data_IF_469091329786
#
_entry.id   IF_469091329786
#
_cell.length_a   1.000
_cell.length_b   1.000
_cell.length_c   1.000
_cell.angle_alpha   90.00
_cell.angle_beta   90.00
_cell.angle_gamma   90.00
#
_symmetry.space_group_name_H-M   'P 1'
#
loop_
_entity.id
_entity.type
_entity.pdbx_description
1 polymer ?
#
# COMPACT_ATOMS: atom_id res chain seq x y z
N UNK A 1 -8.81 -8.97 18.24
CA UNK A 1 -9.69 -9.04 16.60
C UNK A 1 -10.59 -9.72 16.53
N UNK A 2 -11.55 -9.35 15.77
CA UNK A 2 -12.73 -10.04 16.08
C UNK A 2 -13.02 -11.55 14.53
N UNK A 3 -12.38 -10.86 14.06
CA UNK A 3 -12.38 -12.16 12.48
C UNK A 3 -10.59 -12.31 12.49
N UNK A 4 -10.12 -13.81 12.25
CA UNK A 4 -9.60 -14.34 12.08
C UNK A 4 -8.63 -13.95 11.02
N UNK A 5 -7.66 -13.49 10.28
CA UNK A 5 -7.04 -12.72 9.18
C UNK A 5 -5.55 -13.51 8.99
N UNK A 6 -5.05 -13.58 7.84
CA UNK A 6 -3.76 -13.15 7.40
C UNK A 6 -3.18 -12.95 6.19
N UNK A 7 -2.51 -12.42 5.51
CA UNK A 7 -1.78 -11.56 4.67
C UNK A 7 -2.73 -9.98 4.55
N UNK A 8 -2.74 -9.96 6.28
CA UNK A 8 -3.75 -8.08 6.06
C UNK A 8 -2.14 -7.44 6.09
N UNK A 9 -2.44 -5.97 6.44
CA UNK A 9 -1.75 -5.19 6.50
C UNK A 9 -2.61 -4.07 8.44
N UNK A 10 -1.52 -3.66 8.63
CA UNK A 10 -1.49 -3.26 10.02
C UNK A 10 -1.26 -1.90 10.06
N UNK A 11 -1.89 -0.61 11.01
CA UNK A 11 -1.42 0.67 11.08
C UNK A 11 -1.81 1.51 11.76
N UNK A 12 -1.18 2.69 12.20
CA UNK A 12 -1.75 3.89 13.39
C UNK A 12 -1.99 4.43 12.15
N UNK A 13 -3.59 5.35 12.72
CA UNK A 13 -4.05 6.47 12.23
C UNK A 13 -5.37 6.56 13.89
N UNK A 14 -5.25 8.02 13.28
CA UNK A 14 -6.63 8.38 14.89
C UNK A 14 -6.37 8.29 16.06
N UNK A 15 -4.81 7.71 16.54
CA UNK A 15 -4.70 7.50 17.86
C UNK A 15 -4.99 5.91 18.13
N UNK A 16 -5.26 5.25 16.78
CA UNK A 16 -6.11 3.78 17.19
C UNK A 16 -5.23 2.97 16.18
N UNK A 17 -4.84 1.63 16.11
CA UNK A 17 -4.60 0.43 15.51
C UNK A 17 -5.08 -0.22 14.79
N UNK A 18 -4.85 0.16 13.54
CA UNK A 18 -6.01 -0.48 12.27
C UNK A 18 -5.60 -1.77 12.09
N UNK A 19 -6.21 -3.14 11.07
CA UNK A 19 -5.41 -4.28 10.82
C UNK A 19 -6.95 -4.11 9.48
N UNK A 20 -6.41 -3.48 7.83
CA UNK A 20 -7.70 -3.67 7.35
C UNK A 20 -6.82 -5.12 5.58
N UNK A 21 -8.30 -5.74 5.25
CA UNK A 21 -7.96 -6.71 4.03
C UNK A 21 -7.87 -7.84 4.87
N UNK A 22 -6.76 -8.44 3.74
CA UNK A 22 -6.45 -9.87 3.97
C UNK A 22 -7.25 -10.94 3.74
N UNK A 23 -6.93 -12.00 4.51
CA UNK A 23 -7.68 -13.34 4.03
C UNK A 23 -8.50 -13.78 5.06
N UNK A 24 -9.72 -14.73 5.63
CA UNK A 24 -10.39 -15.18 6.28
C UNK A 24 -9.84 -16.71 6.45
N UNK A 25 -9.53 -17.12 5.29
CA UNK A 25 -9.24 -18.50 5.24
C UNK A 25 -7.98 -18.64 3.70
N UNK A 26 -7.84 -19.68 2.61
CA UNK A 26 -7.10 -19.89 1.72
C UNK A 26 -7.72 -19.47 0.20
N UNK A 27 -9.24 -18.94 0.43
CA UNK A 27 -10.41 -18.53 -0.71
C UNK A 27 -10.86 -17.23 -0.20
N UNK A 28 -11.21 -17.14 1.21
CA UNK A 28 -12.20 -15.85 1.21
C UNK A 28 -11.59 -15.05 1.21
N UNK A 29 -11.14 -13.70 1.05
CA UNK A 29 -10.97 -12.44 1.51
C UNK A 29 -11.74 -11.71 1.66
N UNK A 30 -11.08 -10.44 3.15
CA UNK A 30 -11.44 -9.88 3.47
C UNK A 30 -11.53 -8.31 2.86
N UNK A 31 -12.88 -7.78 2.41
CA UNK A 31 -12.64 -6.08 2.41
C UNK A 31 -12.75 -5.55 3.85
N UNK A 32 -13.54 -5.71 5.02
CA UNK A 32 -13.20 -5.23 5.82
C UNK A 32 -11.87 -4.78 6.58
N UNK A 33 -12.06 -3.42 7.85
CA UNK A 33 -11.10 -3.10 7.97
C UNK A 33 -11.46 -3.43 9.72
N UNK A 34 -10.39 -3.04 11.03
CA UNK A 34 -10.86 -3.30 12.28
C UNK A 34 -10.13 -2.42 12.92
N UNK A 35 -10.57 -1.41 13.93
CA UNK A 35 -9.86 -0.62 14.49
C UNK A 35 -9.65 -1.10 15.74
N UNK A 36 -8.47 -0.98 16.79
CA UNK A 36 -8.48 -1.07 17.93
C UNK A 36 -8.32 0.07 18.34
N UNK A 37 -9.51 0.24 19.29
CA UNK A 37 -9.32 1.48 20.56
C UNK A 37 -8.45 1.38 21.52
N UNK A 38 -7.29 1.53 22.10
CA UNK A 38 -6.38 1.31 23.44
C UNK A 38 -6.64 1.78 24.60
N UNK A 39 -7.74 2.95 24.22
CA UNK A 39 -8.34 3.36 25.72
C UNK A 39 -9.68 2.12 25.80
N UNK A 40 -10.46 1.93 25.35
CA UNK A 40 -11.48 0.45 25.56
C UNK A 40 -11.15 -0.74 25.44
N UNK A 41 -10.36 -0.95 24.93
CA UNK A 41 -9.43 -2.06 24.54
C UNK A 41 -9.95 -3.30 23.67
N UNK A 42 -11.18 -2.41 22.87
CA UNK A 42 -11.83 -3.01 22.02
C UNK A 42 -12.06 -3.17 20.40
N UNK A 43 -12.58 -4.01 19.98
CA UNK A 43 -11.84 -4.19 18.85
C UNK A 43 -13.26 -3.67 18.03
N UNK A 44 -13.31 -2.81 16.59
CA UNK A 44 -14.65 -2.44 15.66
C UNK A 44 -14.56 -2.40 14.07
N UNK A 45 -14.63 -3.53 13.82
CA UNK A 45 -15.25 -3.64 12.48
C UNK A 45 -15.45 -2.21 11.60
N UNK A 46 -15.05 -2.42 10.67
CA UNK A 46 -15.28 -1.18 9.48
C UNK A 46 -15.82 -2.24 7.72
N UNK A 47 -16.81 -2.27 7.97
CA UNK A 47 -17.35 -3.03 6.31
C UNK A 47 -17.05 -2.20 5.31
N UNK A 48 -16.04 -2.93 4.23
CA UNK A 48 -15.77 -2.33 2.93
C UNK A 48 -14.76 -1.47 2.72
N UNK A 49 -13.81 -1.37 4.23
CA UNK A 49 -12.76 -0.47 4.08
C UNK A 49 -11.73 -0.76 2.82
N UNK A 50 -11.65 -1.72 2.53
CA UNK A 50 -10.33 -2.32 1.63
C UNK A 50 -10.94 -1.93 0.46
N UNK A 51 -10.53 -1.26 -0.84
CA UNK A 51 -11.04 -1.39 -1.60
C UNK A 51 -11.08 -2.41 -2.34
N UNK A 52 -10.44 -3.80 -2.33
CA UNK A 52 -10.91 -4.86 -2.67
C UNK A 52 -11.78 -5.54 -3.34
N UNK A 53 -12.01 -4.85 -4.66
CA UNK A 53 -12.60 -5.95 -5.97
C UNK A 53 -11.82 -6.81 -6.41
N UNK A 54 -12.07 -8.21 -5.82
CA UNK A 54 -11.61 -9.22 -6.09
C UNK A 54 -12.01 -10.08 -7.58
N UNK A 55 -13.08 -8.87 -7.91
CA UNK A 55 -14.16 -9.09 -9.27
C UNK A 55 -12.98 -8.94 -10.61
N UNK A 56 -12.81 -9.98 -10.78
CA UNK A 56 -12.37 -9.79 -12.28
C UNK A 56 -10.91 -10.46 -12.57
N UNK A 57 -10.30 -10.70 -12.34
CA UNK A 57 -9.12 -11.41 -11.69
C UNK A 57 -8.89 -13.20 -11.84
N UNK A 58 -8.34 -14.04 -12.87
CA UNK A 58 -8.13 -15.12 -13.20
C UNK A 58 -7.08 -16.29 -11.51
N UNK A 59 -6.57 -15.04 -10.95
CA UNK A 59 -5.09 -15.32 -10.06
C UNK A 59 -5.82 -15.74 -8.47
N UNK A 60 -5.82 -16.86 -7.83
CA UNK A 60 -6.08 -16.59 -6.55
C UNK A 60 -5.74 -15.93 -5.89
N UNK A 61 -6.53 -15.50 -4.51
CA UNK A 61 -6.41 -13.92 -4.02
C UNK A 61 -5.04 -14.49 -3.06
N UNK A 62 -4.96 -15.90 -2.53
CA UNK A 62 -3.61 -16.35 -1.77
C UNK A 62 -2.44 -15.58 -2.70
N UNK A 63 -1.87 -15.20 -3.63
CA UNK A 63 -0.58 -15.19 -4.72
C UNK A 63 -0.60 -13.45 -4.67
N UNK A 64 -1.69 -12.55 -4.09
CA UNK A 64 -1.64 -11.39 -4.11
C UNK A 64 -0.83 -10.87 -2.91
N UNK A 65 0.22 -9.84 -2.96
CA UNK A 65 0.23 -9.48 -1.91
C UNK A 65 -0.32 -8.80 -0.89
N UNK A 66 -0.31 -8.92 0.51
CA UNK A 66 -0.86 -7.94 1.44
C UNK A 66 -1.44 -6.34 1.06
N UNK A 67 -2.51 -6.06 1.54
CA UNK A 67 -2.21 -4.73 1.84
C UNK A 67 -1.12 -3.72 1.34
N UNK A 68 -0.86 -2.89 0.91
CA UNK A 68 -0.18 -2.04 0.32
C UNK A 68 -0.01 -0.41 0.80
N UNK A 69 -0.22 -0.45 2.34
CA UNK A 69 -0.88 0.60 3.08
C UNK A 69 0.45 1.52 3.53
N UNK A 70 -0.11 2.75 3.82
CA UNK A 70 0.82 3.83 4.43
C UNK A 70 -0.12 4.78 4.93
N UNK A 71 0.55 5.20 5.99
CA UNK A 71 -0.14 6.28 7.05
C UNK A 71 0.60 7.79 7.15
N UNK A 72 0.44 8.90 6.12
CA UNK A 72 1.44 10.04 6.64
C UNK A 72 0.04 11.54 7.32
N UNK A 73 0.44 12.19 8.11
CA UNK A 73 -0.13 12.92 8.42
C UNK A 73 -1.61 12.82 8.85
N UNK A 74 -1.67 11.19 9.40
CA UNK A 74 -3.19 10.77 9.72
C UNK A 74 -4.56 10.34 8.49
N UNK A 75 -3.72 10.67 7.20
CA UNK A 75 -4.65 10.14 6.02
C UNK A 75 -3.67 8.91 5.88
N UNK A 76 -4.68 7.94 5.43
CA UNK A 76 -4.07 6.57 4.91
C UNK A 76 -4.13 6.79 3.55
N UNK A 77 -3.47 5.66 2.64
CA UNK A 77 -3.13 5.76 1.00
C UNK A 77 -2.86 4.22 1.01
N UNK A 78 -2.90 3.38 -0.19
CA UNK A 78 -2.67 2.46 -0.56
C UNK A 78 -2.75 2.70 -1.74
N UNK A 79 -1.32 1.76 -2.23
CA UNK A 79 -0.87 1.00 -3.68
C UNK A 79 -1.76 -0.15 -4.47
N UNK A 80 -2.87 0.26 -4.74
CA UNK A 80 -3.45 -0.51 -5.55
C UNK A 80 -2.47 -1.22 -6.44
N UNK A 81 -2.42 -2.60 -6.53
CA UNK A 81 -1.54 -2.84 -7.45
C UNK A 81 -2.30 -3.96 -8.85
N UNK A 82 -3.76 -3.44 -8.41
CA UNK A 82 -4.61 -3.79 -9.84
C UNK A 82 -4.54 -3.29 -10.45
N UNK A 83 -4.86 -1.68 -10.48
CA UNK A 83 -4.61 -0.61 -11.33
C UNK A 83 -3.50 0.08 -11.40
N UNK A 84 -2.83 0.23 -10.69
CA UNK A 84 -1.14 0.65 -10.63
C UNK A 84 -1.43 1.97 -9.95
N UNK A 85 -1.87 2.50 -9.12
CA UNK A 85 -2.52 3.94 -8.70
C UNK A 85 -2.34 3.72 -6.93
N UNK A 86 -2.01 4.88 -6.97
CA UNK A 86 -2.25 5.14 -5.47
C UNK A 86 -3.79 6.03 -5.17
N UNK A 87 -3.84 5.21 -4.25
CA UNK A 87 -5.71 5.98 -3.46
C UNK A 87 -5.32 6.46 -2.06
N UNK A 88 -6.16 7.64 -2.20
CA UNK A 88 -6.23 8.29 -0.65
C UNK A 88 -7.31 7.37 0.24
N UNK A 89 -7.49 7.42 1.45
CA UNK A 89 -8.75 6.79 1.93
C UNK A 89 -9.86 8.22 2.37
N UNK A 90 -10.99 8.00 1.85
CA UNK A 90 -12.07 8.90 2.60
C UNK A 90 -12.50 8.16 4.19
N UNK A 91 -12.01 9.03 5.29
CA UNK A 91 -12.75 8.40 6.22
C UNK A 91 -14.15 8.57 6.44
N UNK A 92 -14.88 9.62 5.91
CA UNK A 92 -16.15 10.10 6.13
C UNK A 92 -17.30 9.42 5.66
N UNK A 93 -16.90 9.29 4.37
CA UNK A 93 -17.43 8.36 3.41
C UNK A 93 -17.32 7.08 3.19
N UNK A 94 -16.16 6.28 3.62
CA UNK A 94 -15.53 4.87 3.57
C UNK A 94 -15.52 4.83 2.59
N UNK A 95 -14.59 5.53 1.49
CA UNK A 95 -14.17 5.44 0.37
C UNK A 95 -12.58 5.41 0.15
N UNK A 96 -12.41 5.08 -0.79
CA UNK A 96 -10.80 5.22 -2.01
C UNK A 96 -10.98 6.13 -2.96
N UNK A 97 -10.67 7.13 -3.00
CA UNK A 97 -10.21 8.19 -4.30
C UNK A 97 -8.70 8.21 -5.06
N UNK A 98 -8.85 8.13 -5.94
CA UNK A 98 -7.65 8.18 -6.71
C UNK A 98 -6.27 9.51 -6.77
N UNK A 99 -5.39 9.39 -6.59
CA UNK A 99 -4.27 10.61 -6.53
C UNK A 99 -2.93 10.88 -7.19
N UNK A 100 -2.70 9.31 -7.15
CA UNK A 100 -1.24 9.49 -8.41
C UNK A 100 -1.00 7.86 -8.77
N UNK A 101 -0.59 7.77 -9.81
CA UNK A 101 -0.22 6.56 -10.41
C UNK A 101 1.09 6.01 -9.60
N UNK A 102 1.74 4.75 -9.77
CA UNK A 102 2.67 4.57 -9.11
C UNK A 102 3.89 4.36 -10.17
N UNK A 103 5.16 4.97 -9.67
CA UNK A 103 6.71 5.38 -10.53
C UNK A 103 7.04 3.66 -10.70
N UNK A 104 6.55 2.50 -10.60
CA UNK A 104 6.49 1.42 -10.68
C UNK A 104 5.56 0.40 -11.44
N UNK A 105 5.70 -0.68 -12.03
CA UNK A 105 4.59 -1.62 -12.10
C UNK A 105 4.76 -2.49 -11.19
N UNK A 106 3.59 -2.49 -10.24
CA UNK A 106 2.66 -3.13 -9.29
C UNK A 106 2.33 -3.84 -9.79
N UNK A 107 1.68 -4.16 -10.94
CA UNK A 107 0.85 -4.91 -11.65
C UNK A 107 1.19 -6.84 -12.07
N UNK A 108 2.73 -5.92 -12.50
CA UNK A 108 3.61 -7.55 -12.92
C UNK A 108 3.85 -8.21 -12.24
N UNK A 109 3.70 -8.53 -11.09
CA UNK A 109 3.46 -9.43 -9.95
C UNK A 109 2.73 -9.46 -8.73
N UNK A 110 1.88 -9.20 -8.76
CA UNK A 110 0.36 -8.95 -7.52
C UNK A 110 0.85 -8.21 -6.71
N UNK A 111 1.39 -7.08 -6.58
CA UNK A 111 2.28 -6.17 -5.58
C UNK A 111 3.38 -6.68 -4.64
N UNK A 112 3.71 -7.76 -5.04
CA UNK A 112 5.06 -8.43 -4.71
C UNK A 112 6.38 -8.22 -5.35
N UNK A 113 7.40 -8.05 -4.24
CA UNK A 113 8.51 -7.03 -4.79
C UNK A 113 8.49 -5.59 -4.77
N UNK A 114 7.28 -4.77 -4.12
CA UNK A 114 7.04 -3.23 -3.95
C UNK A 114 7.02 -3.08 -2.64
N UNK A 115 7.83 -2.42 -2.41
CA UNK A 115 7.47 -1.78 -0.91
C UNK A 115 6.83 -0.29 -1.05
N UNK A 116 5.51 -0.17 0.05
CA UNK A 116 4.81 1.00 -0.14
C UNK A 116 4.96 1.39 1.52
N UNK A 117 5.68 3.09 2.03
CA UNK A 117 6.13 2.84 2.89
C UNK A 117 5.54 4.88 3.08
N UNK A 118 5.67 5.07 4.20
CA UNK A 118 5.44 7.06 5.13
C UNK A 118 6.95 7.12 5.39
N UNK A 119 7.63 8.14 5.05
CA UNK A 119 8.69 8.71 5.55
C UNK A 119 8.18 10.33 6.04
N UNK A 120 8.34 10.70 7.12
CA UNK A 120 8.14 12.17 7.44
C UNK A 120 6.82 12.58 6.76
N UNK A 121 6.83 13.71 5.59
CA UNK A 121 5.58 14.08 4.98
C UNK A 121 5.59 13.39 3.40
N UNK A 122 6.51 12.50 3.20
CA UNK A 122 6.59 11.69 1.90
C UNK A 122 6.09 10.07 1.74
N UNK A 123 5.26 9.81 0.97
CA UNK A 123 5.19 8.53 0.36
C UNK A 123 6.41 8.04 0.35
N UNK A 124 7.09 6.79 0.07
CA UNK A 124 8.20 5.80 -0.46
C UNK A 124 7.58 5.22 -1.18
N UNK A 125 8.11 4.49 -2.65
CA UNK A 125 7.87 3.54 -3.02
C UNK A 125 9.19 3.00 -3.38
N UNK A 126 9.13 1.48 -3.63
CA UNK A 126 10.47 0.98 -3.32
C UNK A 126 10.37 -0.42 -4.30
N UNK A 127 10.68 -0.56 -5.70
CA UNK A 127 10.50 -1.63 -6.48
C UNK A 127 11.61 -1.48 -7.86
N UNK A 128 11.25 -2.76 -8.90
CA UNK A 128 11.63 -2.69 -9.88
C UNK A 128 11.55 -1.16 -10.61
N UNK A 129 12.84 -1.02 -11.17
CA UNK A 129 12.64 0.00 -11.90
C UNK A 129 11.88 -0.24 -13.32
N UNK A 130 11.33 1.00 -14.00
CA UNK A 130 10.26 1.00 -15.31
C UNK A 130 11.48 0.76 -16.63
N UNK A 131 10.82 1.07 -17.63
CA UNK A 131 11.37 0.40 -19.11
C UNK A 131 12.35 2.01 -19.12
N UNK A 132 12.59 2.95 -18.91
CA UNK A 132 13.87 4.04 -18.67
C UNK A 132 14.99 3.61 -18.02
N UNK A 133 15.46 2.38 -17.46
CA UNK A 133 16.21 2.09 -16.39
C UNK A 133 17.11 1.28 -17.38
N UNK A 134 16.40 0.96 -18.63
CA UNK A 134 17.19 -0.22 -19.58
C UNK A 134 17.17 -2.00 -18.98
N UNK A 135 17.79 -2.88 -19.80
CA UNK A 135 18.10 -4.26 -19.44
C UNK A 135 18.48 -4.95 -17.87
N UNK A 136 19.20 -3.66 -17.43
CA UNK A 136 20.03 -3.52 -15.61
C UNK A 136 18.48 -3.50 -14.52
N UNK A 137 18.60 -4.92 -14.17
CA UNK A 137 17.58 -5.20 -13.02
C UNK A 137 17.92 -4.20 -11.64
N UNK A 138 17.39 -3.17 -11.84
CA UNK A 138 17.57 -2.12 -10.94
C UNK A 138 16.34 -1.95 -9.62
N UNK A 139 16.64 -1.50 -8.64
CA UNK A 139 15.58 -1.49 -7.52
C UNK A 139 15.74 0.40 -7.42
N UNK A 140 14.30 0.77 -7.49
CA UNK A 140 14.59 2.28 -7.25
C UNK A 140 13.63 2.83 -5.94
N UNK A 141 14.29 3.87 -5.31
CA UNK A 141 13.46 4.16 -4.01
C UNK A 141 13.25 5.15 -4.92
N UNK A 142 11.87 5.71 -4.76
CA UNK A 142 11.06 7.34 -4.99
C UNK A 142 10.28 7.47 -4.03
N UNK A 143 9.81 9.10 -3.85
CA UNK A 143 9.38 9.41 -3.17
C UNK A 143 8.48 10.58 -3.55
N UNK A 144 7.48 10.63 -2.70
CA UNK A 144 6.17 11.94 -3.40
C UNK A 144 5.69 12.28 -1.87
N UNK A 145 5.59 13.91 -1.89
CA UNK A 145 4.40 14.04 -0.40
C UNK A 145 3.55 14.78 -1.26
N UNK A 146 2.31 14.08 -0.90
CA UNK A 146 0.94 14.61 -1.27
C UNK A 146 0.07 16.11 -0.80
N UNK A 147 1.47 17.09 0.23
CA UNK A 147 0.53 17.93 0.58
C UNK A 147 1.10 19.06 0.03
N UNK A 148 2.54 18.98 -0.63
CA UNK A 148 3.75 19.98 -1.67
C UNK A 148 2.63 20.28 -2.97
N UNK A 149 1.53 19.52 -3.12
CA UNK A 149 0.80 19.94 -4.05
C UNK A 149 0.93 19.74 -5.57
N UNK A 150 0.11 19.69 -5.85
CA UNK A 150 0.10 19.38 -7.68
C UNK A 150 0.45 21.12 -8.04
N UNK A 151 1.42 21.45 -7.62
CA UNK A 151 1.70 22.70 -8.20
C UNK A 151 2.90 22.91 -9.68
N UNK A 152 3.12 21.50 -9.86
CA UNK A 152 3.76 20.99 -11.31
C UNK A 152 2.98 19.67 -11.54
N UNK A 153 2.95 19.00 -12.46
CA UNK A 153 3.01 17.77 -12.44
C UNK A 153 4.58 16.70 -12.13
N UNK A 154 4.53 17.17 -11.34
CA UNK A 154 5.84 16.63 -10.39
C UNK A 154 5.75 15.05 -10.04
N UNK A 155 6.38 14.52 -11.31
CA UNK A 155 6.42 13.08 -11.05
C UNK A 155 7.46 12.54 -10.06
N UNK A 156 7.26 11.40 -9.10
CA UNK A 156 7.85 10.61 -8.28
C UNK A 156 9.42 11.15 -8.69
N UNK A 157 9.97 11.64 -6.89
CA UNK A 157 11.24 12.38 -7.00
C UNK A 157 12.28 10.39 -6.90
N UNK A 158 13.03 10.78 -7.70
CA UNK A 158 14.18 9.52 -7.58
C UNK A 158 14.78 9.62 -6.37
N UNK A 159 14.70 8.63 -5.10
CA UNK A 159 15.97 9.37 -4.44
C UNK A 159 17.17 8.56 -4.62
N UNK A 160 16.69 7.29 -4.70
CA UNK A 160 18.45 6.61 -5.03
C UNK A 160 17.94 5.32 -5.94
N UNK A 161 19.11 4.73 -6.86
CA UNK A 161 19.07 3.93 -7.83
C UNK A 161 20.00 2.42 -7.29
N UNK A 162 19.33 1.60 -7.42
CA UNK A 162 20.57 0.50 -6.71
C UNK A 162 20.64 -0.54 -8.10
N UNK A 163 21.87 -0.55 -8.70
CA UNK A 163 21.96 -1.30 -9.85
C UNK A 163 22.48 -2.78 -9.35
N UNK A 164 22.24 -4.03 -10.40
CA UNK A 164 22.49 -5.24 -10.15
C UNK A 164 21.95 -5.57 -8.57
N UNK A 165 20.73 -5.24 -8.27
CA UNK A 165 20.20 -5.99 -6.92
C UNK A 165 18.79 -6.58 -7.55
N UNK A 166 18.35 -7.15 -8.64
CA UNK A 166 17.73 -8.05 -9.35
C UNK A 166 16.58 -7.03 -9.13
N UNK A 167 15.58 -7.41 -9.32
CA UNK A 167 14.20 -6.80 -9.94
C UNK A 167 13.13 -7.21 -8.82
N UNK A 168 13.02 -7.72 -7.30
CA UNK A 168 12.18 -8.05 -6.69
C UNK A 168 13.34 -7.44 -5.33
N UNK A 169 12.00 -6.69 -3.90
CA UNK A 169 12.20 -6.43 -2.94
C UNK A 169 11.84 -7.38 -2.55
N UNK A 170 12.29 -8.23 -1.85
CA UNK A 170 12.47 -9.74 -0.48
C UNK A 170 11.92 -9.18 0.42
N UNK A 171 12.47 -8.17 1.33
CA UNK A 171 12.71 -7.73 2.75
C UNK A 171 12.42 -6.13 2.43
N UNK A 172 10.88 -5.10 3.81
CA UNK A 172 11.46 -3.90 3.71
C UNK A 172 11.11 -3.47 4.68
N UNK A 173 11.92 -3.45 6.03
CA UNK A 173 12.05 -3.02 6.96
C UNK A 173 11.82 -1.44 6.55
N UNK A 174 11.35 -0.87 6.73
CA UNK A 174 11.07 0.67 6.77
C UNK A 174 10.71 1.15 8.07
N UNK A 175 11.49 1.36 9.21
CA UNK A 175 11.25 1.97 10.61
C UNK A 175 11.03 3.51 10.20
N UNK A 176 9.85 3.73 10.89
CA UNK A 176 9.30 5.35 10.43
C UNK A 176 10.64 6.15 11.47
N UNK A 177 10.54 7.43 10.51
CA UNK A 177 11.31 8.53 10.76
C UNK A 177 11.02 8.78 12.39
#
# INVERSE_FOLDING_TARGET
MNIQRKLCSGFFMDGKFYVIGGMSSHTDCLTCGEEYNMGTRSWRRIENMYPGSYAGGTFNPAMRSPPLVAVINNQLYCADQSTNEVKKYDKVNNSWSVVKRLPVRADSSNGWGLAFKACGNSLLVVGAGGPGFGDHRVIVLHSWNPEEGSRDGSDWSVLAVKQRAGAFVYNCAVMGC
#
